data_IF_179459764330
#
_entry.id   IF_179459764330
#
_cell.length_a   1.000
_cell.length_b   1.000
_cell.length_c   1.000
_cell.angle_alpha   90.00
_cell.angle_beta   90.00
_cell.angle_gamma   90.00
#
_symmetry.space_group_name_H-M   'P 1'
#
loop_
_entity.id
_entity.type
_entity.pdbx_description
1 polymer ?
#
# COMPACT_ATOMS: atom_id res chain seq x y z
N UNK A 1 1.91 2.20 -4.42
CA UNK A 1 0.79 1.64 -3.83
C UNK A 1 0.07 0.51 -4.59
N UNK A 2 -0.13 -0.84 -4.32
CA UNK A 2 -0.53 -2.03 -4.90
C UNK A 2 -2.14 -2.16 -3.28
N UNK A 3 -3.37 -2.24 -4.29
CA UNK A 3 -4.23 -2.95 -3.55
C UNK A 3 -4.82 -4.03 -4.56
N UNK A 4 -5.31 -4.92 -3.88
CA UNK A 4 -6.00 -6.22 -4.28
C UNK A 4 -6.41 -7.07 -3.44
N UNK A 5 -6.71 -8.32 -3.68
CA UNK A 5 -6.88 -9.78 -3.30
C UNK A 5 -4.89 -10.10 -2.70
N UNK A 6 -5.22 -10.63 -1.40
CA UNK A 6 -4.02 -11.22 -1.32
C UNK A 6 -3.90 -12.70 -1.17
N UNK A 7 -2.33 -12.93 -1.54
CA UNK A 7 -2.39 -14.86 -1.10
C UNK A 7 -1.21 -14.55 -0.76
N UNK A 8 -0.43 -15.46 -0.04
CA UNK A 8 0.38 -16.16 0.27
C UNK A 8 1.78 -16.16 -0.34
N UNK A 9 1.86 -17.01 -1.24
CA UNK A 9 2.73 -16.97 -2.61
C UNK A 9 2.21 -15.93 -3.59
N UNK A 10 1.71 -15.31 -3.98
CA UNK A 10 1.38 -14.08 -5.13
C UNK A 10 0.64 -12.81 -5.08
N UNK A 11 1.01 -12.06 -6.05
CA UNK A 11 0.05 -10.62 -6.45
C UNK A 11 -0.61 -10.99 -7.18
N UNK A 12 -1.73 -10.70 -7.34
CA UNK A 12 -2.66 -10.35 -8.32
C UNK A 12 -2.73 -9.58 -9.28
N UNK A 13 -2.09 -8.93 -10.47
CA UNK A 13 -2.23 -7.96 -11.46
C UNK A 13 -3.14 -8.12 -12.33
N UNK A 14 -3.88 -7.33 -13.22
CA UNK A 14 -4.23 -7.30 -14.46
C UNK A 14 -3.56 -7.44 -15.69
N UNK A 15 -3.98 -8.62 -16.65
CA UNK A 15 -3.41 -9.34 -17.60
C UNK A 15 -3.25 -7.91 -18.99
N UNK A 16 -3.94 -6.88 -18.96
CA UNK A 16 -4.09 -6.24 -20.14
C UNK A 16 -5.67 -6.74 -21.36
N UNK A 17 -6.59 -7.56 -20.30
CA UNK A 17 -7.65 -8.08 -20.57
C UNK A 17 -8.38 -8.31 -20.21
N UNK A 18 -8.51 -7.74 -18.97
CA UNK A 18 -9.76 -7.84 -18.01
C UNK A 18 -9.28 -9.03 -16.91
N UNK A 19 -8.41 -9.75 -17.34
CA UNK A 19 -7.82 -11.19 -16.54
C UNK A 19 -6.97 -11.05 -15.33
N UNK A 20 -7.17 -11.83 -14.41
CA UNK A 20 -5.88 -11.93 -13.54
C UNK A 20 -4.60 -12.87 -14.16
N UNK A 21 -3.54 -11.77 -13.83
CA UNK A 21 -1.88 -12.29 -13.98
C UNK A 21 -1.64 -11.96 -12.24
N UNK A 22 -1.30 -13.50 -11.92
CA UNK A 22 -1.07 -14.29 -10.97
C UNK A 22 0.74 -13.94 -11.06
N UNK A 23 1.64 -13.20 -10.24
CA UNK A 23 2.60 -12.80 -10.07
C UNK A 23 3.36 -13.31 -8.53
N UNK A 24 4.13 -14.35 -8.96
CA UNK A 24 4.67 -15.33 -8.07
C UNK A 24 5.51 -14.16 -6.69
N UNK A 25 5.69 -14.78 -5.66
CA UNK A 25 6.48 -13.98 -4.68
C UNK A 25 8.01 -14.08 -5.71
N UNK A 26 9.06 -15.01 -5.79
CA UNK A 26 9.79 -15.69 -6.05
C UNK A 26 9.43 -14.72 -7.88
N UNK A 27 8.61 -14.65 -8.70
CA UNK A 27 9.32 -13.63 -10.07
C UNK A 27 9.15 -12.02 -9.71
N UNK A 28 8.43 -11.58 -8.61
CA UNK A 28 8.54 -10.34 -8.18
C UNK A 28 9.99 -9.95 -7.75
N UNK A 29 10.56 -10.82 -6.68
CA UNK A 29 11.93 -10.79 -6.32
C UNK A 29 12.07 -10.35 -7.21
N UNK A 30 12.72 -11.70 -7.91
CA UNK A 30 13.50 -11.47 -9.19
C UNK A 30 13.70 -10.17 -10.39
N UNK A 31 12.13 -9.66 -10.58
CA UNK A 31 11.66 -8.86 -11.15
C UNK A 31 12.68 -7.33 -10.70
N UNK A 32 12.24 -7.23 -8.97
CA UNK A 32 12.62 -6.33 -8.48
C UNK A 32 14.17 -6.45 -8.09
N UNK A 33 15.27 -7.48 -8.42
CA UNK A 33 16.88 -7.68 -8.42
C UNK A 33 17.09 -7.19 -9.90
N UNK A 34 16.05 -7.41 -10.66
CA UNK A 34 16.90 -7.03 -12.12
C UNK A 34 16.54 -5.63 -12.70
N UNK A 35 15.73 -5.18 -11.99
CA UNK A 35 15.00 -3.27 -12.47
C UNK A 35 16.30 -2.38 -11.58
N UNK A 36 16.60 -2.82 -10.48
CA UNK A 36 16.96 -1.93 -9.59
C UNK A 36 15.99 -1.38 -9.10
N UNK A 37 16.49 -1.18 -7.29
CA UNK A 37 15.89 -0.36 -6.15
C UNK A 37 15.92 1.24 -6.15
N UNK A 38 16.00 1.65 -7.31
CA UNK A 38 17.06 3.17 -7.89
C UNK A 38 15.87 4.14 -7.30
N UNK A 39 14.76 4.28 -7.34
CA UNK A 39 13.46 5.05 -7.52
C UNK A 39 12.50 4.99 -6.04
N UNK A 40 12.72 3.36 -5.84
CA UNK A 40 11.50 3.00 -4.26
C UNK A 40 11.93 3.48 -2.79
N UNK A 41 11.22 4.41 -3.10
CA UNK A 41 11.33 5.89 -1.58
C UNK A 41 10.37 4.80 0.03
N UNK A 42 9.70 4.11 -1.01
CA UNK A 42 8.04 3.70 0.05
C UNK A 42 6.96 2.79 -0.69
N UNK A 43 6.62 1.70 -0.26
CA UNK A 43 5.83 0.77 -0.90
C UNK A 43 4.46 0.39 -0.09
N UNK A 44 3.20 0.97 -0.18
CA UNK A 44 2.44 0.34 0.75
C UNK A 44 2.17 -0.90 -0.52
N UNK A 45 1.51 -2.38 0.16
CA UNK A 45 1.19 -3.33 -0.33
C UNK A 45 -0.26 -3.51 0.57
N UNK A 46 -1.57 -3.16 0.04
CA UNK A 46 -2.74 -3.36 0.32
C UNK A 46 -3.29 -4.68 0.19
N UNK A 47 -2.96 -6.05 0.76
CA UNK A 47 -3.66 -6.94 0.70
C UNK A 47 -3.13 -7.95 1.23
N UNK A 48 -4.51 -9.16 2.06
CA UNK A 48 -3.86 -9.92 2.74
C UNK A 48 -3.13 -10.79 2.72
N UNK A 49 -2.16 -11.39 3.74
CA UNK A 49 -1.51 -12.38 3.45
C UNK A 49 0.14 -11.40 2.59
N UNK A 50 0.21 -10.16 2.72
CA UNK A 50 0.99 -9.48 1.78
C UNK A 50 2.77 -9.53 2.42
N UNK A 51 2.96 -10.01 3.78
CA UNK A 51 3.85 -9.98 4.18
C UNK A 51 5.39 -10.51 3.13
N UNK A 52 4.79 -11.85 2.53
CA UNK A 52 5.57 -12.48 1.90
C UNK A 52 6.02 -11.27 0.73
N UNK A 53 5.38 -11.05 -0.15
CA UNK A 53 5.57 -10.07 -0.90
C UNK A 53 6.33 -8.64 -0.38
N UNK A 54 6.00 -8.17 0.80
CA UNK A 54 6.43 -7.16 1.20
C UNK A 54 7.67 -7.15 1.90
N UNK A 55 8.18 -8.31 2.05
CA UNK A 55 9.50 -8.81 2.00
C UNK A 55 10.60 -9.34 1.22
N UNK A 56 9.99 -9.05 -0.01
CA UNK A 56 10.59 -9.29 -1.35
C UNK A 56 11.08 -7.65 -1.53
N UNK A 57 10.38 -6.93 -1.49
CA UNK A 57 10.57 -5.24 -1.58
C UNK A 57 11.65 -4.93 -0.20
N UNK A 58 11.63 -5.65 0.76
CA UNK A 58 12.76 -5.78 1.70
C UNK A 58 14.11 -5.55 1.58
N UNK A 59 14.08 -7.34 0.53
CA UNK A 59 15.29 -7.64 0.59
C UNK A 59 16.08 -7.09 -0.60
N UNK A 60 15.70 -6.11 -1.24
CA UNK A 60 16.37 -5.26 -2.40
C UNK A 60 15.95 -3.57 -2.21
N UNK A 61 15.98 -3.57 -0.52
CA UNK A 61 16.37 -2.14 0.01
C UNK A 61 15.64 -0.79 -0.38
N UNK A 62 14.36 -1.09 -0.54
CA UNK A 62 12.98 -0.57 -0.49
C UNK A 62 13.21 0.14 1.37
N UNK A 63 13.31 1.52 1.66
CA UNK A 63 13.84 1.51 3.05
C UNK A 63 12.06 1.16 3.49
N UNK A 64 11.04 2.00 3.08
CA UNK A 64 10.16 1.57 3.64
C UNK A 64 8.75 1.07 2.81
N UNK A 65 8.37 0.11 3.96
CA UNK A 65 7.31 -0.77 3.14
C UNK A 65 5.90 -1.13 4.16
N UNK A 66 5.18 -0.65 4.01
CA UNK A 66 3.70 -1.20 4.70
C UNK A 66 3.10 -2.35 4.06
N UNK A 67 2.57 -3.56 5.11
CA UNK A 67 1.87 -4.54 4.41
C UNK A 67 1.20 -5.29 5.40
N UNK A 68 0.33 -5.81 5.36
CA UNK A 68 -0.54 -6.45 6.13
C UNK A 68 -0.01 -8.44 6.43
N UNK A 69 -0.16 -8.25 7.61
CA UNK A 69 0.43 -9.37 7.95
C UNK A 69 -0.17 -10.98 7.72
N UNK A 70 1.16 -11.95 7.52
CA UNK A 70 0.59 -13.16 6.64
C UNK A 70 -0.45 -14.28 6.94
N UNK A 71 -1.04 -13.98 8.42
CA UNK A 71 -1.82 -15.36 8.74
C UNK A 71 -3.59 -14.26 9.10
N UNK A 72 -3.70 -13.24 8.78
CA UNK A 72 -5.41 -12.27 8.63
C UNK A 72 -5.78 -11.76 7.48
N UNK A 73 -7.21 -12.16 7.39
CA UNK A 73 -8.19 -10.62 6.77
C UNK A 73 -7.58 -9.70 7.55
N UNK A 74 -7.44 -8.65 7.22
CA UNK A 74 -8.04 -7.02 7.65
C UNK A 74 -9.51 -6.88 7.35
N UNK A 75 -10.31 -6.61 7.29
CA UNK A 75 -11.91 -6.01 8.01
C UNK A 75 -11.36 -4.22 6.93
N UNK A 76 -12.52 -4.54 5.66
CA UNK A 76 -12.23 -3.18 4.59
C UNK A 76 -12.89 -1.55 5.17
N UNK A 77 -13.60 -1.84 6.61
CA UNK A 77 -13.45 -0.61 7.25
C UNK A 77 -11.99 -0.07 8.41
N UNK A 78 -11.29 -1.35 8.55
CA UNK A 78 -10.16 -1.24 8.90
C UNK A 78 -8.74 -0.79 7.70
N UNK A 79 -8.78 -1.13 6.85
CA UNK A 79 -8.09 -1.25 5.57
C UNK A 79 -8.43 0.45 5.12
N UNK A 80 -9.45 0.79 4.76
CA UNK A 80 -10.19 2.07 4.64
C UNK A 80 -9.61 3.42 5.79
N UNK A 81 -9.77 2.88 6.64
CA UNK A 81 -9.71 3.69 8.40
C UNK A 81 -7.89 4.01 7.94
N UNK A 82 -7.05 3.21 8.35
CA UNK A 82 -5.55 2.76 8.15
C UNK A 82 -4.84 3.76 7.28
N UNK A 83 -5.37 3.27 5.36
CA UNK A 83 -5.01 3.84 4.41
C UNK A 83 -5.29 5.52 4.34
N UNK A 84 -6.47 5.84 4.93
CA UNK A 84 -6.54 7.37 4.70
C UNK A 84 -6.12 8.17 5.65
N UNK A 85 -5.97 7.29 6.98
CA UNK A 85 -5.52 8.37 7.74
C UNK A 85 -3.53 8.53 7.77
N UNK A 86 -3.17 6.83 7.29
CA UNK A 86 -1.87 7.21 6.48
C UNK A 86 -1.05 8.09 5.58
N UNK A 87 -1.85 8.03 4.49
CA UNK A 87 -1.96 9.20 3.31
C UNK A 87 -2.09 10.49 3.91
N UNK A 88 -2.73 10.37 4.50
CA UNK A 88 -3.24 12.27 4.66
C UNK A 88 -1.81 12.54 5.52
N UNK A 89 -1.88 11.99 6.78
CA UNK A 89 -0.54 12.17 7.86
C UNK A 89 0.60 12.30 6.40
N UNK A 90 0.98 11.64 6.19
CA UNK A 90 2.53 11.94 4.87
C UNK A 90 1.91 12.95 3.71
N UNK A 91 0.94 13.24 3.20
CA UNK A 91 0.06 14.60 3.12
C UNK A 91 0.20 15.89 3.52
N UNK A 92 -0.01 15.99 4.74
CA UNK A 92 1.02 17.00 5.54
C UNK A 92 2.18 17.06 6.10
N UNK A 93 2.60 16.33 5.98
CA UNK A 93 4.30 16.43 5.87
C UNK A 93 4.81 15.50 7.29
N UNK A 94 4.17 14.50 7.92
CA UNK A 94 4.57 13.74 8.65
C UNK A 94 5.47 12.56 7.75
N UNK A 95 6.50 12.03 9.39
CA UNK A 95 7.49 10.65 8.96
C UNK A 95 6.84 9.67 8.28
N UNK A 96 6.94 8.40 7.90
CA UNK A 96 6.69 7.52 7.63
C UNK A 96 6.04 6.52 8.89
N UNK A 97 7.07 7.07 10.21
CA UNK A 97 6.90 6.23 11.17
C UNK A 97 5.74 6.77 11.90
N UNK A 98 5.74 8.55 11.91
CA UNK A 98 4.80 9.34 12.65
C UNK A 98 3.07 8.86 12.31
N UNK A 99 3.41 8.74 10.68
CA UNK A 99 2.04 8.42 9.54
C UNK A 99 1.46 6.84 9.98
N UNK A 100 2.61 6.18 10.25
CA UNK A 100 1.94 4.46 10.42
C UNK A 100 1.25 4.66 11.84
N UNK A 101 1.73 5.49 12.94
CA UNK A 101 1.53 5.47 13.86
C UNK A 101 -0.15 6.00 13.99
N UNK A 102 -0.26 7.37 13.73
CA UNK A 102 -0.92 7.83 13.73
C UNK A 102 -2.45 7.09 12.48
N UNK A 103 -2.07 6.31 11.67
CA UNK A 103 -3.19 5.37 10.88
C UNK A 103 -3.29 4.13 11.98
N UNK A 104 -2.86 3.87 12.52
CA UNK A 104 -3.14 2.84 13.69
C UNK A 104 -3.86 3.11 14.61
N UNK A 105 -3.99 4.19 15.19
CA UNK A 105 -4.78 5.08 16.33
C UNK A 105 -5.67 5.35 15.08
N UNK A 106 -5.86 5.72 14.17
CA UNK A 106 -7.00 5.83 13.94
C UNK A 106 -8.16 4.61 12.95
N UNK A 107 -7.42 3.41 13.62
CA UNK A 107 -7.78 2.08 13.35
C UNK A 107 -8.47 2.35 14.56
N UNK A 108 -8.12 2.03 15.87
CA UNK A 108 -8.17 1.78 17.19
C UNK A 108 -9.68 2.32 17.59
N UNK A 109 -9.37 3.99 17.17
CA UNK A 109 -10.62 4.62 17.71
C UNK A 109 -11.81 4.66 16.10
N UNK A 110 -11.96 3.89 15.32
CA UNK A 110 -13.13 4.15 14.23
C UNK A 110 -13.92 3.53 15.00
N UNK A 111 -15.15 4.02 14.99
CA UNK A 111 -16.33 3.18 15.28
C UNK A 111 -17.03 1.95 14.18
N UNK A 112 -16.29 2.11 12.77
CA UNK A 112 -16.65 1.14 12.06
C UNK A 112 -15.95 0.06 12.38
N UNK A 113 -14.84 0.07 13.25
CA UNK A 113 -13.86 -1.45 12.78
C UNK A 113 -14.22 -1.70 14.48
N UNK A 114 -14.85 -3.31 14.68
CA UNK A 114 -15.15 -4.17 15.62
C UNK A 114 -13.60 -4.24 16.32
N UNK A 115 -13.32 -4.48 17.55
CA UNK A 115 -11.81 -4.85 18.26
C UNK A 115 -10.55 -4.16 17.14
N UNK A 116 -11.01 -2.57 17.07
CA UNK A 116 -9.65 -2.13 16.97
C UNK A 116 -8.56 -1.96 16.98
N UNK A 117 -8.16 -2.42 18.24
CA UNK A 117 -6.40 -3.15 18.77
C UNK A 117 -6.10 -4.15 17.93
N UNK A 118 -7.29 -5.14 17.81
CA UNK A 118 -6.54 -5.97 17.16
C UNK A 118 -6.44 -6.00 15.51
N UNK A 119 -7.05 -5.19 14.96
CA UNK A 119 -7.05 -5.20 13.62
C UNK A 119 -6.21 -4.01 12.96
N UNK A 120 -5.51 -3.04 14.06
CA UNK A 120 -4.50 -2.02 14.00
C UNK A 120 -3.26 -3.30 14.00
N UNK A 121 -3.07 -4.30 14.71
CA UNK A 121 -1.92 -4.96 14.77
C UNK A 121 -1.38 -5.71 13.73
N UNK A 122 -2.38 -6.03 12.81
CA UNK A 122 -2.41 -6.70 11.72
C UNK A 122 -1.64 -5.64 10.84
N UNK A 123 -1.71 -4.69 10.65
CA UNK A 123 -0.44 -3.47 10.03
C UNK A 123 0.88 -3.69 10.22
N UNK A 124 1.71 -4.13 9.42
CA UNK A 124 3.20 -3.72 9.37
C UNK A 124 3.46 -2.50 8.65
N UNK A 125 4.86 -2.51 9.51
CA UNK A 125 5.81 -1.12 8.93
C UNK A 125 7.20 -2.17 9.07
N UNK A 126 7.94 -2.21 7.72
CA UNK A 126 9.15 -3.19 7.34
C UNK A 126 9.91 -2.04 6.67
N UNK A 127 11.26 -2.11 6.67
CA UNK A 127 12.10 -3.49 7.95
C UNK A 127 11.53 -2.82 9.53
N UNK A 128 11.45 -3.83 10.17
CA UNK A 128 11.07 -3.44 11.53
C UNK A 128 12.02 -3.01 12.48
N UNK A 129 13.02 -3.33 12.31
CA UNK A 129 14.40 -2.52 12.70
C UNK A 129 14.89 -1.13 12.59
N UNK A 130 14.04 -0.57 11.02
CA UNK A 130 14.57 0.81 10.57
C UNK A 130 14.08 2.02 11.29
N UNK A 131 14.69 3.00 11.52
CA UNK A 131 13.81 4.22 12.35
C UNK A 131 12.52 4.59 11.43
N UNK A 132 12.33 4.58 10.16
CA UNK A 132 11.37 5.16 8.96
C UNK A 132 10.85 6.90 9.37
N UNK A 133 12.39 7.30 9.85
CA UNK A 133 12.15 8.83 9.99
C UNK A 133 11.95 9.52 8.88
N UNK A 134 11.60 9.70 7.77
CA UNK A 134 11.28 10.23 6.49
C UNK A 134 10.38 10.29 6.10
N UNK A 135 10.47 11.52 5.89
CA UNK A 135 9.36 12.52 5.07
C UNK A 135 9.21 12.12 3.34
N UNK A 136 8.63 10.76 3.20
CA UNK A 136 8.84 10.54 1.77
C UNK A 136 7.89 10.91 0.52
N UNK A 137 7.09 12.23 0.83
CA UNK A 137 6.07 12.80 -0.11
C UNK A 137 6.65 13.89 0.62
N UNK A 138 7.79 14.90 -0.44
CA UNK A 138 8.30 16.18 0.49
C UNK A 138 7.73 16.95 -0.69
N UNK A 139 7.48 18.34 -0.19
CA UNK A 139 7.04 19.53 -1.00
C UNK A 139 5.68 19.09 -1.51
N UNK A 140 4.87 18.80 -1.49
CA UNK A 140 2.89 19.10 -1.56
C UNK A 140 2.95 19.90 -0.82
N UNK A 141 2.42 20.67 -2.42
CA UNK A 141 1.68 22.03 -2.13
C UNK A 141 0.00 21.72 -2.23
N UNK A 142 -0.50 22.92 -1.12
CA UNK A 142 -1.48 22.66 -0.97
C UNK A 142 -2.11 23.04 -2.37
N UNK A 143 -3.56 22.14 -3.00
CA UNK A 143 -4.32 22.97 -4.10
C UNK A 143 -5.59 23.29 -3.38
N UNK A 144 -6.19 24.25 -3.64
CA UNK A 144 -7.18 25.05 -3.44
C UNK A 144 -8.34 24.41 -4.09
N UNK A 145 -8.67 23.82 -5.74
CA UNK A 145 -8.64 23.32 -5.83
C UNK A 145 -8.75 21.72 -6.83
N UNK A 146 -8.69 20.36 -6.71
CA UNK A 146 -8.61 19.61 -7.24
C UNK A 146 -8.74 19.36 -9.04
N UNK A 147 -8.19 19.78 -9.81
CA UNK A 147 -8.56 19.25 -10.87
C UNK A 147 -8.13 17.95 -11.84
N UNK A 148 -8.59 17.18 -11.96
CA UNK A 148 -8.30 15.73 -12.14
C UNK A 148 -8.02 15.85 -13.81
N UNK A 149 -6.53 15.27 -14.04
CA UNK A 149 -6.25 14.89 -15.22
C UNK A 149 -7.04 15.05 -16.51
N UNK A 150 -7.12 15.58 -17.57
CA UNK A 150 -7.96 15.58 -18.66
C UNK A 150 -7.88 14.06 -19.24
N UNK A 151 -8.85 13.49 -19.55
CA UNK A 151 -8.67 12.12 -19.94
C UNK A 151 -8.18 12.21 -21.11
N UNK A 152 -7.08 10.92 -21.68
CA UNK A 152 -5.98 11.24 -22.50
C UNK A 152 -7.47 11.14 -24.00
N UNK A 153 -6.98 11.90 -24.77
CA UNK A 153 -7.80 12.16 -25.92
C UNK A 153 -7.81 11.18 -26.77
N UNK A 154 -9.17 10.19 -27.07
CA UNK A 154 -9.07 8.41 -27.69
C UNK A 154 -9.18 7.50 -26.84
N UNK A 155 -9.61 7.65 -25.45
CA UNK A 155 -10.68 6.45 -24.62
C UNK A 155 -11.79 6.60 -23.66
N UNK A 156 -12.85 7.40 -24.72
CA UNK A 156 -14.11 6.97 -24.53
C UNK A 156 -13.90 5.46 -25.19
N UNK A 157 -13.78 4.44 -24.18
CA UNK A 157 -14.03 2.74 -24.31
C UNK A 157 -15.31 2.88 -24.22
N UNK A 158 -16.24 2.01 -25.66
CA UNK A 158 -17.39 1.73 -24.80
C UNK A 158 -18.08 1.37 -23.93
N UNK A 159 -19.39 1.29 -23.28
CA UNK A 159 -19.39 0.53 -22.29
C UNK A 159 -18.82 -1.02 -22.48
N UNK A 160 -18.18 -1.46 -21.20
CA UNK A 160 -18.42 -2.83 -21.07
C UNK A 160 -19.72 -3.48 -21.76
N UNK A 161 -19.58 -4.52 -22.50
CA UNK A 161 -20.29 -5.18 -22.78
C UNK A 161 -21.51 -6.31 -21.27
N UNK A 162 -22.28 -5.81 -21.35
CA UNK A 162 -23.08 -6.61 -20.62
C UNK A 162 -22.99 -8.32 -20.40
#
# INVERSE_FOLDING_TARGET
HYSGHGDPNYLSMEDGRGGAHFVQVDKLRRLLKAGGIASLRFVFVSACFSEAAAQAFVEVGVPHVIAVRRNVRVSDPAAHSFTRAFYLALAVGETVRDAYDIAKQAVVTAPSVPAGEREAANFLLLPRDAPHDKVVLPNLRPVDRWEPPAAPPGRLAAPLPA
#
